data_IF_551148941508
#
_entry.id   IF_551148941508
#
_cell.length_a   1.000
_cell.length_b   1.000
_cell.length_c   1.000
_cell.angle_alpha   90.00
_cell.angle_beta   90.00
_cell.angle_gamma   90.00
#
_symmetry.space_group_name_H-M   'P 1'
#
loop_
_entity.id
_entity.type
_entity.pdbx_description
1 polymer ?
#
# COMPACT_ATOMS: atom_id res chain seq x y z
N UNK A 1 27.88 31.22 -3.90
CA UNK A 1 26.38 30.96 -4.27
C UNK A 1 26.31 29.37 -3.89
N UNK A 2 25.33 29.47 -2.79
CA UNK A 2 25.73 28.10 -1.91
C UNK A 2 24.09 28.01 -2.55
N UNK A 3 23.17 29.05 -2.53
CA UNK A 3 21.66 28.70 -2.02
C UNK A 3 20.74 27.45 -3.37
N UNK A 4 21.43 27.38 -4.45
CA UNK A 4 20.74 26.23 -5.30
C UNK A 4 20.70 24.87 -4.96
N UNK A 5 21.80 24.66 -3.70
CA UNK A 5 21.80 23.49 -2.99
C UNK A 5 21.04 23.04 -2.04
N UNK A 6 20.77 24.10 -1.26
CA UNK A 6 19.63 23.83 0.08
C UNK A 6 18.56 24.32 -0.89
N UNK A 7 18.11 24.47 -1.70
CA UNK A 7 16.74 24.96 -2.56
C UNK A 7 16.44 23.26 -2.85
N UNK A 8 17.48 22.90 -3.28
CA UNK A 8 17.12 21.63 -3.88
C UNK A 8 16.71 19.69 -2.68
N UNK A 9 17.42 20.32 -1.66
CA UNK A 9 17.38 19.66 -0.21
C UNK A 9 16.39 19.62 0.23
N UNK A 10 15.52 21.13 0.27
CA UNK A 10 14.37 21.36 1.11
C UNK A 10 13.66 20.78 0.48
N UNK A 11 13.69 20.87 -1.12
CA UNK A 11 12.37 20.14 -1.85
C UNK A 11 12.44 18.95 -2.15
N UNK A 12 13.22 18.05 -1.87
CA UNK A 12 13.26 16.52 -1.55
C UNK A 12 12.96 16.08 -0.56
N UNK A 13 13.35 16.86 0.77
CA UNK A 13 12.64 16.29 1.96
C UNK A 13 11.17 17.34 2.08
N UNK A 14 11.02 18.45 1.58
CA UNK A 14 9.28 18.43 1.05
C UNK A 14 8.71 17.67 0.45
N UNK A 15 9.04 16.62 -0.11
CA UNK A 15 8.39 15.56 -1.21
C UNK A 15 8.25 14.31 -0.39
N UNK A 16 9.53 14.02 0.48
CA UNK A 16 9.32 12.54 1.10
C UNK A 16 8.39 13.28 2.56
N UNK A 17 8.27 14.15 3.19
CA UNK A 17 7.32 15.08 4.38
C UNK A 17 5.82 14.94 3.31
N UNK A 18 5.99 15.24 2.06
CA UNK A 18 4.28 15.24 1.51
C UNK A 18 4.14 13.29 0.91
N UNK A 19 4.93 12.64 0.67
CA UNK A 19 4.76 11.65 0.74
C UNK A 19 4.21 10.49 1.73
N UNK A 20 4.88 11.26 3.10
CA UNK A 20 4.19 10.39 4.74
C UNK A 20 3.31 11.37 5.11
N UNK A 21 2.94 12.20 4.65
CA UNK A 21 1.68 13.10 4.80
C UNK A 21 0.47 12.81 3.97
N UNK A 22 0.77 12.04 2.98
CA UNK A 22 -0.49 12.15 1.86
C UNK A 22 -1.45 11.10 2.66
N UNK A 23 -2.73 11.26 2.62
CA UNK A 23 -3.38 10.31 3.18
C UNK A 23 -3.91 9.12 2.38
N UNK A 24 -3.15 9.19 1.00
CA UNK A 24 -3.14 8.47 -0.11
C UNK A 24 -2.96 6.52 0.45
N UNK A 25 -2.40 6.76 0.90
CA UNK A 25 -2.39 5.14 1.98
C UNK A 25 -3.25 4.85 1.97
N UNK A 26 -4.65 5.15 1.28
CA UNK A 26 -6.25 4.67 1.24
C UNK A 26 -6.60 3.97 2.62
N UNK A 27 -7.28 4.63 3.19
CA UNK A 27 -8.32 3.47 4.60
C UNK A 27 -8.52 2.23 4.13
N UNK A 28 -7.39 1.20 4.03
CA UNK A 28 -8.44 -0.03 3.59
C UNK A 28 -9.61 -0.06 3.92
N UNK A 29 -10.40 -0.82 2.95
CA UNK A 29 -11.83 -1.05 2.91
C UNK A 29 -12.23 -1.57 3.75
N UNK A 30 -12.63 -1.32 4.71
CA UNK A 30 -13.76 -1.74 6.40
C UNK A 30 -14.65 -2.86 5.73
N UNK A 31 -13.75 -3.87 4.69
CA UNK A 31 -14.37 -5.05 4.73
C UNK A 31 -14.25 -6.67 6.23
N UNK A 32 -15.15 -7.39 6.30
CA UNK A 32 -15.23 -8.50 6.97
C UNK A 32 -15.45 -9.60 6.10
N UNK A 33 -14.12 -10.31 6.12
CA UNK A 33 -14.44 -11.82 5.90
C UNK A 33 -15.35 -12.73 6.96
N UNK A 34 -16.26 -13.51 6.23
CA UNK A 34 -17.13 -13.95 6.74
C UNK A 34 -17.36 -15.73 6.47
N UNK A 35 -17.14 -16.94 7.32
CA UNK A 35 -17.83 -18.19 7.04
C UNK A 35 -17.92 -19.10 8.05
N UNK A 36 -18.79 -20.15 7.81
CA UNK A 36 -19.18 -20.85 8.50
C UNK A 36 -19.03 -22.39 7.87
N UNK A 37 -18.92 -23.14 8.72
CA UNK A 37 -18.55 -24.78 8.73
C UNK A 37 -19.63 -25.57 9.58
N UNK A 38 -19.63 -27.10 9.50
CA UNK A 38 -20.69 -27.77 10.07
C UNK A 38 -22.01 -27.64 10.27
N UNK A 39 -22.36 -27.30 8.75
CA UNK A 39 -24.07 -26.37 8.34
C UNK A 39 -23.96 -25.41 9.24
N UNK A 40 -23.42 -24.19 9.35
CA UNK A 40 -23.79 -23.25 10.29
C UNK A 40 -23.41 -22.92 11.54
N UNK A 41 -22.91 -24.16 12.00
CA UNK A 41 -22.66 -24.39 13.70
C UNK A 41 -21.36 -23.80 13.75
N UNK A 42 -20.54 -23.72 13.27
CA UNK A 42 -19.28 -22.84 13.23
C UNK A 42 -19.05 -21.73 12.65
N UNK A 43 -19.01 -20.38 13.23
CA UNK A 43 -18.71 -19.38 12.34
C UNK A 43 -17.66 -18.66 12.61
N UNK A 44 -16.97 -18.06 11.83
CA UNK A 44 -15.82 -17.34 11.17
C UNK A 44 -16.06 -15.68 11.04
N UNK A 45 -15.70 -14.64 12.31
CA UNK A 45 -15.24 -13.51 11.34
C UNK A 45 -13.94 -12.72 11.41
N UNK A 46 -13.63 -11.99 10.08
CA UNK A 46 -12.26 -11.88 9.95
C UNK A 46 -12.08 -10.48 9.54
N UNK A 47 -11.32 -9.82 9.82
CA UNK A 47 -11.38 -8.10 9.85
C UNK A 47 -10.17 -7.59 10.28
N UNK A 48 -9.14 -7.26 9.14
CA UNK A 48 -8.19 -6.38 9.62
C UNK A 48 -6.97 -7.98 9.20
N UNK A 49 -7.60 -8.81 8.74
CA UNK A 49 -6.69 -9.59 9.20
C UNK A 49 -6.34 -10.36 9.71
N UNK A 50 -7.85 -10.06 10.75
CA UNK A 50 -7.52 -11.08 12.61
C UNK A 50 -8.27 -11.64 12.46
N UNK A 51 -8.73 -12.75 13.36
CA UNK A 51 -10.25 -13.44 13.91
C UNK A 51 -10.65 -12.48 14.43
N UNK A 52 -11.71 -11.53 14.36
CA UNK A 52 -12.49 -10.87 15.52
C UNK A 52 -13.78 -11.78 15.97
N UNK A 53 -14.38 -12.82 15.63
CA UNK A 53 -15.18 -13.51 15.83
C UNK A 53 -14.89 -15.09 15.66
N UNK A 54 -15.20 -16.02 16.37
CA UNK A 54 -15.26 -17.45 16.41
C UNK A 54 -16.42 -18.19 17.63
N UNK A 55 -17.36 -17.87 16.69
CA UNK A 55 -19.11 -19.20 17.37
C UNK A 55 -18.95 -20.51 17.36
N UNK A 56 -18.86 -21.51 18.30
CA UNK A 56 -19.33 -22.58 17.89
C UNK A 56 -20.43 -23.21 19.19
N UNK A 57 -21.35 -23.50 18.14
CA UNK A 57 -22.48 -24.07 19.09
C UNK A 57 -22.21 -25.26 19.52
N UNK A 58 -23.10 -25.45 20.81
CA UNK A 58 -23.30 -26.52 21.50
C UNK A 58 -23.12 -27.98 20.77
N UNK A 59 -23.98 -28.26 19.31
CA UNK A 59 -23.93 -29.64 19.11
C UNK A 59 -22.84 -29.84 18.30
N UNK A 60 -21.89 -28.30 17.63
CA UNK A 60 -20.24 -28.83 17.13
C UNK A 60 -19.51 -29.42 18.41
N UNK A 61 -19.74 -28.67 19.62
CA UNK A 61 -18.86 -29.62 20.80
C UNK A 61 -18.89 -30.42 21.22
N UNK A 62 -20.02 -31.43 20.55
CA UNK A 62 -20.24 -32.98 20.99
C UNK A 62 -19.35 -33.73 19.94
N UNK A 63 -18.44 -33.08 19.04
CA UNK A 63 -17.95 -33.72 18.00
C UNK A 63 -16.57 -34.17 18.55
N UNK A 64 -15.88 -34.96 17.94
CA UNK A 64 -14.53 -35.52 18.72
C UNK A 64 -13.51 -34.13 18.47
N UNK A 65 -12.69 -34.12 19.25
CA UNK A 65 -11.35 -33.13 19.15
C UNK A 65 -10.95 -32.86 18.06
N UNK A 66 -10.84 -34.15 17.13
CA UNK A 66 -10.28 -34.12 15.60
C UNK A 66 -11.08 -33.58 14.95
N UNK A 67 -12.60 -34.05 14.53
CA UNK A 67 -13.43 -33.29 14.29
C UNK A 67 -13.53 -31.75 14.10
N UNK A 68 -13.84 -31.17 15.24
CA UNK A 68 -14.07 -30.05 16.17
C UNK A 68 -12.63 -29.20 15.32
N UNK A 69 -11.64 -29.58 15.49
CA UNK A 69 -10.15 -28.98 15.05
C UNK A 69 -10.20 -29.34 13.52
N UNK A 70 -10.54 -29.96 12.95
CA UNK A 70 -11.22 -29.69 11.33
C UNK A 70 -11.66 -28.74 10.64
N UNK A 71 -12.71 -29.16 11.22
CA UNK A 71 -14.11 -28.07 10.98
C UNK A 71 -13.60 -26.37 11.23
N UNK A 72 -12.96 -26.33 12.44
CA UNK A 72 -12.86 -25.03 12.76
C UNK A 72 -11.68 -24.30 11.80
N UNK A 73 -10.40 -25.62 11.52
CA UNK A 73 -9.28 -24.81 10.85
C UNK A 73 -10.33 -24.60 8.96
N UNK A 74 -11.34 -25.54 8.49
CA UNK A 74 -12.11 -25.33 7.37
C UNK A 74 -11.97 -23.70 7.66
N UNK A 75 -13.37 -23.44 8.79
CA UNK A 75 -14.11 -22.13 8.72
C UNK A 75 -12.97 -20.84 9.10
N UNK A 76 -11.74 -21.11 9.87
CA UNK A 76 -10.90 -19.89 9.56
C UNK A 76 -10.06 -19.87 8.27
N UNK A 77 -9.91 -20.63 7.52
CA UNK A 77 -9.28 -20.53 6.58
C UNK A 77 -10.31 -20.11 5.23
N UNK A 78 -11.67 -20.61 5.30
CA UNK A 78 -12.41 -19.50 4.48
C UNK A 78 -12.81 -18.34 4.72
N UNK A 79 -12.65 -18.29 5.83
CA UNK A 79 -13.01 -16.87 6.49
C UNK A 79 -11.83 -15.66 6.15
N UNK A 80 -10.33 -16.25 5.92
CA UNK A 80 -9.28 -15.29 5.62
C UNK A 80 -9.13 -15.17 3.73
N UNK A 81 -10.14 -16.34 3.17
CA UNK A 81 -10.11 -16.58 1.78
C UNK A 81 -10.93 -15.51 1.80
N UNK A 82 -12.09 -15.47 2.06
CA UNK A 82 -13.42 -14.79 2.16
C UNK A 82 -12.72 -12.52 2.11
N UNK A 83 -12.34 -12.77 3.53
CA UNK A 83 -11.61 -11.42 3.62
C UNK A 83 -10.54 -11.08 2.29
N UNK A 84 -9.62 -12.00 1.72
CA UNK A 84 -9.29 -11.83 0.62
C UNK A 84 -9.60 -11.40 -0.68
N UNK A 85 -11.03 -11.83 -0.69
CA UNK A 85 -11.62 -12.09 -1.67
C UNK A 85 -12.17 -10.67 -2.13
N UNK A 86 -13.19 -10.21 -1.10
CA UNK A 86 -13.53 -8.86 -0.44
C UNK A 86 -12.88 -7.74 -0.71
N UNK A 87 -11.24 -8.18 0.00
CA UNK A 87 -10.37 -6.74 -0.04
C UNK A 87 -9.94 -6.20 -1.37
N UNK A 88 -9.73 -7.49 -2.25
CA UNK A 88 -9.12 -7.94 -3.44
C UNK A 88 -9.89 -6.90 -4.53
N UNK A 89 -11.24 -7.15 -4.74
CA UNK A 89 -12.64 -6.80 -4.96
C UNK A 89 -13.02 -5.28 -4.49
N UNK A 90 -12.83 -4.69 -3.33
CA UNK A 90 -12.50 -3.43 -2.99
C UNK A 90 -12.14 -2.77 -3.13
N UNK A 91 -10.27 -3.01 -3.33
CA UNK A 91 -9.21 -2.91 -4.05
C UNK A 91 -9.46 -2.48 -5.10
N UNK A 92 -9.55 -3.58 -6.45
CA UNK A 92 -10.32 -3.54 -7.73
C UNK A 92 -11.71 -2.30 -7.54
N UNK A 93 -12.39 -2.57 -7.43
CA UNK A 93 -13.34 -0.99 -7.00
C UNK A 93 -13.13 0.46 -6.78
N UNK A 94 -12.33 0.20 -6.50
CA UNK A 94 -11.19 1.58 -5.93
C UNK A 94 -10.19 1.84 -7.01
N UNK A 95 -9.81 1.40 -7.89
CA UNK A 95 -8.69 1.48 -9.05
C UNK A 95 -9.67 1.67 -10.01
N UNK A 96 -10.22 2.76 -9.72
CA UNK A 96 -9.50 4.07 -10.56
C UNK A 96 -8.72 4.51 -10.00
N UNK A 97 -7.67 4.20 -9.54
CA UNK A 97 -6.50 4.31 -9.91
C UNK A 97 -6.19 4.37 -11.14
N UNK A 98 -6.41 5.68 -12.13
CA UNK A 98 -6.18 5.94 -13.29
C UNK A 98 -4.77 5.75 -13.27
N UNK A 99 -4.15 4.55 -14.21
CA UNK A 99 -3.07 4.00 -14.70
C UNK A 99 -2.66 4.99 -15.91
N UNK A 100 -3.45 6.10 -16.42
CA UNK A 100 -2.97 7.54 -17.12
C UNK A 100 -2.28 8.24 -16.22
N UNK A 101 -2.82 8.33 -14.97
CA UNK A 101 -1.99 9.30 -14.28
C UNK A 101 -0.84 8.76 -13.94
N UNK A 102 -0.47 7.44 -13.68
CA UNK A 102 1.03 6.98 -12.87
C UNK A 102 1.78 6.98 -14.39
N UNK A 103 0.90 6.86 -15.41
CA UNK A 103 2.35 6.70 -16.46
C UNK A 103 2.64 8.60 -17.17
N UNK A 104 1.65 9.26 -16.52
CA UNK A 104 1.86 10.47 -16.94
C UNK A 104 2.56 10.87 -15.44
N UNK A 105 2.43 11.05 -14.59
CA UNK A 105 3.64 10.92 -13.52
C UNK A 105 5.05 10.56 -13.58
N UNK A 106 5.21 9.41 -14.00
CA UNK A 106 6.07 9.00 -14.46
C UNK A 106 6.99 9.46 -15.62
N UNK A 107 6.19 9.81 -16.75
CA UNK A 107 6.69 10.42 -17.66
C UNK A 107 7.06 11.60 -17.45
N UNK A 108 6.52 13.13 -16.52
CA UNK A 108 6.71 13.64 -15.98
C UNK A 108 8.33 13.56 -14.97
N UNK A 109 7.74 12.67 -14.20
CA UNK A 109 9.23 12.53 -13.21
C UNK A 109 10.86 12.40 -14.31
N UNK A 110 10.98 11.29 -15.56
CA UNK A 110 11.59 11.19 -16.71
C UNK A 110 12.24 12.63 -17.34
N UNK A 111 10.55 13.45 -17.62
CA UNK A 111 11.08 14.73 -17.78
C UNK A 111 11.78 15.89 -16.91
N UNK A 112 11.71 15.38 -15.92
CA UNK A 112 12.08 16.46 -14.64
C UNK A 112 13.49 15.99 -14.22
N UNK A 113 13.91 14.98 -14.30
CA UNK A 113 15.41 14.38 -14.08
C UNK A 113 16.06 14.93 -15.38
N UNK A 114 15.86 14.44 -16.63
CA UNK A 114 16.55 14.88 -17.72
C UNK A 114 16.80 16.37 -17.57
N UNK A 115 16.11 17.07 -17.49
CA UNK A 115 15.94 18.66 -17.18
C UNK A 115 17.17 19.38 -16.07
N UNK A 116 16.94 18.54 -14.59
CA UNK A 116 17.72 18.60 -13.38
C UNK A 116 19.11 17.75 -14.32
N UNK A 117 19.51 17.10 -14.68
CA UNK A 117 21.05 16.75 -14.86
C UNK A 117 21.23 17.22 -15.99
N UNK A 118 19.99 18.42 -17.33
CA UNK A 118 20.80 19.10 -17.64
C UNK A 118 21.71 20.60 -17.13
N UNK A 119 20.88 21.16 -16.67
CA UNK A 119 21.02 22.39 -15.29
C UNK A 119 22.34 22.18 -14.47
N UNK A 120 22.47 20.63 -14.04
CA UNK A 120 23.83 20.04 -13.09
C UNK A 120 24.88 20.13 -14.03
N UNK A 121 24.48 20.03 -15.82
CA UNK A 121 25.56 19.98 -16.22
C UNK A 121 26.15 21.40 -16.83
N UNK A 122 25.15 22.06 -16.81
CA UNK A 122 25.44 23.71 -16.85
C UNK A 122 25.98 24.49 -16.24
N UNK A 123 25.78 24.19 -14.91
CA UNK A 123 26.45 24.93 -13.76
C UNK A 123 27.63 24.11 -13.21
N UNK A 124 28.04 22.77 -14.08
CA UNK A 124 29.17 22.54 -13.91
C UNK A 124 30.31 22.90 -14.82
N UNK A 125 30.07 23.75 -16.32
CA UNK A 125 30.30 24.09 -17.38
C UNK A 125 30.46 25.41 -16.50
N UNK A 126 29.16 26.32 -16.03
CA UNK A 126 29.77 27.89 -15.56
C UNK A 126 30.76 27.42 -14.10
N UNK A 127 31.10 26.90 -13.48
CA UNK A 127 31.90 26.76 -12.04
C UNK A 127 33.37 26.41 -12.71
N UNK A 128 33.53 25.94 -13.79
CA UNK A 128 34.72 25.39 -14.77
C UNK A 128 35.33 26.79 -15.29
N UNK A 129 34.03 27.41 -16.00
CA UNK A 129 34.43 28.88 -17.09
C UNK A 129 35.08 29.59 -16.06
N UNK A 130 33.99 29.85 -14.46
CA UNK A 130 34.41 30.81 -13.76
C UNK A 130 36.32 31.09 -13.19
N UNK A 131 36.15 29.56 -12.41
CA UNK A 131 37.62 29.27 -12.69
C UNK A 131 38.53 29.74 -13.06
N UNK A 132 38.39 29.84 -14.65
CA UNK A 132 39.20 29.82 -15.56
C UNK A 132 39.55 31.20 -16.36
N UNK A 133 38.48 32.28 -15.83
CA UNK A 133 38.57 33.74 -15.30
C UNK A 133 39.08 34.44 -14.34
N UNK A 134 38.96 33.35 -13.35
CA UNK A 134 39.72 34.24 -12.08
C UNK A 134 41.07 33.31 -11.69
N UNK A 135 41.67 32.94 -12.58
CA UNK A 135 42.62 32.49 -12.63
C UNK A 135 43.92 33.56 -13.51
#
# INVERSE_FOLDING_TARGET
MTADFEDVLSRLNDTVDQAATSPELGELPEVEGEAAAYDDRISVKVRAGKVTDLEIQPLAMRLSNADLAEHVTTAVNAALADYAEKITAALTETETTDFGSLMTSTRQLQNDSLRAMKAYTESLFDALNQVKRNG
#
